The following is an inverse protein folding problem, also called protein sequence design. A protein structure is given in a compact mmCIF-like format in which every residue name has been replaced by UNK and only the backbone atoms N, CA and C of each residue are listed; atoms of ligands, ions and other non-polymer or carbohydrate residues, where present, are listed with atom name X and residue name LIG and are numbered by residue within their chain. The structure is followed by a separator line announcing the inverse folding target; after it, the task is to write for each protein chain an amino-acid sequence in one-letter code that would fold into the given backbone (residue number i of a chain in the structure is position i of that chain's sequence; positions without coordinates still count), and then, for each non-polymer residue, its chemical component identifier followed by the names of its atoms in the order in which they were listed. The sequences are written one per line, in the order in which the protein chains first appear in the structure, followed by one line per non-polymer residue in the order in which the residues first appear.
data_IF_184626711443
#
_entry.id   IF_184626711443
#
_cell.length_a   1.000
_cell.length_b   1.000
_cell.length_c   1.000
_cell.angle_alpha   90.00
_cell.angle_beta   90.00
_cell.angle_gamma   90.00
#
_symmetry.space_group_name_H-M   'P 1'
#
loop_
_entity.id
_entity.type
_entity.pdbx_description
1 polymer ?
#
# COMPACT_ATOMS: atom_id res chain seq x y z
N UNK A 1 -13.60 -7.18 -7.36
CA UNK A 1 -13.61 -6.08 -8.58
C UNK A 1 -14.59 -5.22 -8.07
N UNK A 2 -15.72 -4.60 -7.25
CA UNK A 2 -16.27 -3.28 -7.01
C UNK A 2 -15.64 -3.01 -6.16
N UNK A 3 -14.84 -3.52 -5.28
CA UNK A 3 -14.04 -2.76 -3.97
C UNK A 3 -12.65 -1.96 -4.59
N UNK A 4 -12.19 -2.56 -5.42
CA UNK A 4 -11.54 -2.07 -6.06
C UNK A 4 -11.17 -1.13 -7.16
N UNK A 5 -12.44 -0.91 -7.82
CA UNK A 5 -12.61 0.35 -8.84
C UNK A 5 -12.66 1.24 -7.92
N UNK A 6 -13.67 0.46 -6.92
CA UNK A 6 -13.95 2.17 -5.56
C UNK A 6 -12.31 2.55 -5.20
N UNK A 7 -11.54 1.78 -4.99
CA UNK A 7 -10.76 1.89 -4.32
C UNK A 7 -9.67 3.04 -5.45
N UNK A 8 -9.95 2.47 -6.67
CA UNK A 8 -9.41 3.57 -7.49
C UNK A 8 -9.84 4.37 -7.57
N UNK A 9 -10.90 4.86 -7.91
CA UNK A 9 -11.67 6.36 -7.80
C UNK A 9 -11.31 7.21 -6.81
N UNK A 10 -11.17 6.21 -5.22
CA UNK A 10 -10.50 7.15 -4.01
C UNK A 10 -9.38 7.68 -4.10
N UNK A 11 -8.40 6.79 -4.79
CA UNK A 11 -7.15 7.57 -5.60
C UNK A 11 -7.28 8.75 -5.99
N UNK A 12 -7.94 8.13 -7.21
CA UNK A 12 -8.41 10.04 -8.21
C UNK A 12 -8.54 11.05 -7.43
N UNK A 13 -10.19 10.73 -6.76
CA UNK A 13 -10.27 12.39 -6.03
C UNK A 13 -9.76 12.66 -4.92
N UNK A 14 -9.00 11.35 -4.00
CA UNK A 14 -8.48 12.03 -2.74
C UNK A 14 -7.12 12.85 -2.88
N UNK A 15 -6.59 12.91 -4.31
CA UNK A 15 -5.23 13.80 -4.98
C UNK A 15 -5.70 15.19 -4.67
N UNK A 16 -6.75 15.70 -4.84
CA UNK A 16 -7.27 17.38 -5.04
C UNK A 16 -8.01 17.56 -3.84
N UNK A 17 -7.72 19.20 -4.08
CA UNK A 17 -8.53 19.81 -2.43
C UNK A 17 -9.97 19.67 -2.98
N UNK A 18 -10.55 19.79 -2.15
CA UNK A 18 -12.24 20.27 -2.35
C UNK A 18 -13.01 20.94 -2.56
N UNK A 19 -12.18 22.53 -2.78
CA UNK A 19 -12.05 23.48 -3.14
C UNK A 19 -11.86 23.81 -5.10
N UNK A 20 -11.48 22.49 -5.39
CA UNK A 20 -11.26 22.68 -6.78
C UNK A 20 -12.20 21.86 -7.52
N UNK A 21 -12.46 21.25 -6.57
CA UNK A 21 -14.00 20.19 -7.52
C UNK A 21 -14.90 20.28 -6.21
N UNK A 22 -15.71 21.18 -6.74
CA UNK A 22 -16.68 22.09 -5.34
C UNK A 22 -18.14 21.18 -5.83
N UNK A 23 -18.24 20.60 -6.99
CA UNK A 23 -19.64 19.98 -7.00
C UNK A 23 -19.44 18.31 -7.02
N UNK A 24 -18.42 17.27 -6.97
CA UNK A 24 -18.41 16.37 -6.87
C UNK A 24 -18.72 15.72 -5.50
N UNK A 25 -18.97 14.43 -5.22
CA UNK A 25 -19.39 13.66 -4.06
C UNK A 25 -18.09 13.13 -3.38
N UNK A 26 -16.99 13.47 -3.89
CA UNK A 26 -15.79 12.92 -3.09
C UNK A 26 -15.37 13.86 -2.37
N UNK A 27 -16.19 14.84 -1.41
CA UNK A 27 -15.68 16.17 -0.81
C UNK A 27 -14.80 15.74 0.48
N UNK A 28 -13.88 16.15 0.64
CA UNK A 28 -13.31 16.55 2.02
C UNK A 28 -13.39 17.21 2.66
N UNK A 29 -13.79 17.03 3.98
CA UNK A 29 -14.28 18.00 5.11
C UNK A 29 -13.29 19.59 5.05
N UNK A 30 -14.10 20.37 4.68
CA UNK A 30 -13.57 21.54 4.09
C UNK A 30 -13.51 22.55 5.47
N UNK A 31 -12.65 23.08 6.08
CA UNK A 31 -12.54 23.98 6.99
C UNK A 31 -13.13 25.41 6.07
N UNK A 32 -14.24 25.88 6.48
CA UNK A 32 -15.58 26.42 6.13
C UNK A 32 -15.37 27.65 5.90
N UNK A 33 -14.43 28.96 5.30
CA UNK A 33 -14.48 30.22 5.60
C UNK A 33 -15.90 30.98 5.84
N UNK A 34 -16.20 31.12 7.30
CA UNK A 34 -17.81 31.61 7.86
C UNK A 34 -17.51 33.20 7.57
N UNK A 35 -16.62 33.40 6.80
CA UNK A 35 -16.73 35.31 6.15
C UNK A 35 -17.44 35.18 5.14
N UNK A 36 -17.31 34.12 3.95
CA UNK A 36 -17.65 33.91 2.72
C UNK A 36 -19.29 33.66 3.16
N UNK A 37 -20.05 32.68 4.13
CA UNK A 37 -21.01 32.78 4.09
C UNK A 37 -21.61 33.79 4.58
N UNK A 38 -21.00 34.35 5.79
CA UNK A 38 -21.66 35.78 6.27
C UNK A 38 -21.51 36.95 5.35
N UNK A 39 -21.04 37.29 4.64
CA UNK A 39 -21.54 38.25 3.48
C UNK A 39 -21.93 37.94 2.82
N UNK A 40 -23.00 36.34 2.04
CA UNK A 40 -23.77 36.28 1.55
C UNK A 40 -24.73 36.23 2.03
N UNK A 41 -25.04 36.44 3.55
CA UNK A 41 -26.04 36.25 4.30
C UNK A 41 -26.50 37.66 4.77
N UNK A 42 -25.29 38.24 4.93
CA UNK A 42 -25.78 40.43 5.15
C UNK A 42 -26.18 40.61 3.49
N UNK A 43 -25.78 40.19 2.50
CA UNK A 43 -26.15 40.74 1.06
C UNK A 43 -27.49 40.38 0.48
N UNK A 44 -27.91 39.52 0.79
CA UNK A 44 -29.33 38.48 0.64
C UNK A 44 -30.22 39.79 2.27
N UNK A 45 -29.80 39.92 2.97
CA UNK A 45 -30.49 40.77 3.97
C UNK A 45 -30.84 42.08 3.38
N UNK A 46 -29.36 42.70 2.99
CA UNK A 46 -29.52 44.02 2.49
C UNK A 46 -30.43 43.85 0.93
N UNK A 47 -30.54 42.97 -0.08
CA UNK A 47 -31.35 43.09 -1.30
C UNK A 47 -32.52 43.19 -0.53
N UNK A 48 -33.28 42.22 0.11
CA UNK A 48 -34.54 42.09 0.57
C UNK A 48 -35.32 43.20 1.22
N UNK A 49 -34.03 43.86 2.20
CA UNK A 49 -34.26 45.10 2.77
C UNK A 49 -34.73 46.69 2.29
N UNK A 50 -33.41 46.34 0.70
CA UNK A 50 -33.49 47.79 -0.06
C UNK A 50 -35.10 47.19 -0.98
N UNK A 51 -34.74 45.84 -1.68
CA UNK A 51 -36.38 45.32 -2.11
C UNK A 51 -37.75 45.96 -1.53
N UNK A 52 -37.92 45.88 -0.20
CA UNK A 52 -38.83 46.14 0.97
C UNK A 52 -38.77 47.70 0.54
N UNK A 53 -37.88 48.87 0.73
CA UNK A 53 -37.97 49.86 0.67
C UNK A 53 -38.56 50.60 -0.49
N UNK A 54 -37.89 50.05 -1.19
CA UNK A 54 -37.96 50.39 -2.86
C UNK A 54 -39.49 50.35 -3.17
N UNK A 55 -40.09 49.12 -2.97
CA UNK A 55 -41.70 48.97 -3.31
C UNK A 55 -42.44 49.24 -1.92
N UNK A 56 -42.35 49.92 -1.32
CA UNK A 56 -42.87 50.45 0.47
C UNK A 56 -42.45 51.78 0.81
N UNK A 57 -43.18 52.61 0.18
CA UNK A 57 -43.68 54.15 0.36
C UNK A 57 -44.94 53.97 0.65
N UNK A 58 -45.81 52.86 0.36
CA UNK A 58 -47.19 52.73 0.38
C UNK A 58 -47.80 51.97 0.95
N UNK A 59 -46.84 51.20 1.44
CA UNK A 59 -47.28 49.88 2.97
C UNK A 59 -46.83 49.93 4.19
N UNK A 60 -46.58 51.45 4.15
CA UNK A 60 -45.99 51.33 5.96
C UNK A 60 -46.97 51.29 6.57
N UNK A 61 -48.33 51.81 6.74
CA UNK A 61 -49.26 52.38 7.66
C UNK A 61 -49.89 50.48 7.57
N UNK A 62 -49.96 49.35 6.72
CA UNK A 62 -50.79 48.98 6.90
C UNK A 62 -49.67 47.45 7.80
N UNK A 63 -48.34 47.83 7.69
CA UNK A 63 -47.66 46.60 8.53
C UNK A 63 -47.14 47.55 9.68
N UNK A 64 -47.40 48.76 10.15
CA UNK A 64 -47.61 49.48 11.50
C UNK A 64 -48.91 48.80 12.24
N UNK A 65 -49.94 48.75 11.63
CA UNK A 65 -51.14 48.44 12.05
C UNK A 65 -51.57 46.85 12.35
N UNK A 66 -50.50 45.86 11.28
CA UNK A 66 -50.37 44.40 11.74
C UNK A 66 -49.70 44.35 12.93
N UNK A 67 -48.46 45.35 12.84
CA UNK A 67 -47.59 45.30 14.31
C UNK A 67 -47.89 45.19 15.41
N UNK A 68 -49.10 46.30 15.62
CA UNK A 68 -50.03 46.73 16.81
C UNK A 68 -50.97 45.77 16.98
N UNK A 69 -51.93 45.12 15.95
CA UNK A 69 -52.62 44.24 16.22
C UNK A 69 -52.27 42.87 17.08
N UNK A 70 -50.59 42.46 16.19
CA UNK A 70 -50.04 41.34 16.94
C UNK A 70 -49.70 41.50 18.49
N UNK A 71 -49.52 43.12 18.55
CA UNK A 71 -48.92 43.91 19.90
C UNK A 71 -49.53 43.81 21.19
N UNK A 72 -51.18 44.02 20.75
CA UNK A 72 -52.36 44.31 21.66
C UNK A 72 -52.64 43.02 21.83
N UNK A 73 -52.90 41.66 21.41
CA UNK A 73 -52.82 40.30 21.65
C UNK A 73 -52.20 39.93 22.59
N UNK A 74 -50.41 40.23 22.62
CA UNK A 74 -49.50 39.73 23.42
C UNK A 74 -49.22 40.58 24.68
N UNK A 75 -49.90 42.08 24.56
CA UNK A 75 -49.39 42.64 25.89
C UNK A 75 -48.15 43.51 25.54
N UNK A 76 -47.71 43.60 24.64
CA UNK A 76 -46.79 44.04 24.39
C UNK A 76 -46.54 45.49 23.55
N UNK A 77 -45.42 46.21 23.91
CA UNK A 77 -45.36 47.62 23.08
C UNK A 77 -44.79 47.66 21.62
N UNK A 78 -45.36 48.10 20.40
CA UNK A 78 -45.28 47.91 19.27
C UNK A 78 -43.72 47.69 18.72
N UNK A 79 -42.70 48.44 19.68
CA UNK A 79 -41.65 48.17 19.16
C UNK A 79 -40.95 46.88 19.48
N UNK A 80 -41.18 46.33 20.81
CA UNK A 80 -41.10 44.95 21.03
C UNK A 80 -41.76 43.90 19.82
N UNK A 81 -43.06 44.09 19.05
CA UNK A 81 -43.39 43.32 17.88
C UNK A 81 -42.73 43.67 16.92
N UNK A 82 -42.39 44.33 16.21
CA UNK A 82 -41.88 44.76 15.32
C UNK A 82 -39.99 44.15 15.44
N UNK A 83 -40.12 44.29 16.14
CA UNK A 83 -37.89 43.36 16.69
C UNK A 83 -38.45 41.70 16.61
N UNK A 84 -39.97 41.09 17.10
CA UNK A 84 -40.02 40.35 16.96
C UNK A 84 -40.44 39.21 15.50
N UNK A 85 -41.34 40.37 14.73
CA UNK A 85 -41.00 39.75 13.09
C UNK A 85 -39.98 40.19 12.49
N UNK A 86 -38.85 41.30 12.86
CA UNK A 86 -37.45 40.88 12.34
C UNK A 86 -37.04 39.88 12.21
N UNK A 87 -36.84 39.20 13.37
CA UNK A 87 -35.68 38.07 14.08
C UNK A 87 -36.43 36.82 13.41
N UNK A 88 -37.55 37.14 13.28
CA UNK A 88 -38.84 35.89 12.37
C UNK A 88 -38.21 35.68 11.16
N UNK A 89 -38.67 37.02 10.37
CA UNK A 89 -38.50 36.90 8.89
C UNK A 89 -36.82 36.58 8.93
N UNK A 90 -35.82 37.05 9.86
CA UNK A 90 -34.57 36.95 9.51
C UNK A 90 -33.94 34.97 9.69
N UNK A 91 -34.64 34.35 11.00
CA UNK A 91 -34.72 33.67 10.95
C UNK A 91 -35.48 32.12 9.33
N UNK A 92 -36.48 32.64 9.25
CA UNK A 92 -36.68 32.21 8.25
C UNK A 92 -36.24 32.16 6.65
N UNK A 93 -36.14 33.14 6.28
CA UNK A 93 -35.04 33.48 5.39
C UNK A 93 -33.29 33.02 5.60
N UNK A 94 -32.65 32.66 6.72
CA UNK A 94 -31.76 32.18 6.96
C UNK A 94 -31.91 30.33 7.27
N UNK A 95 -33.35 30.13 6.96
CA UNK A 95 -33.69 28.26 6.86
C UNK A 95 -33.65 28.36 5.30
N UNK A 96 -34.22 29.12 4.76
CA UNK A 96 -34.96 28.73 3.20
C UNK A 96 -33.60 29.24 2.83
N UNK A 97 -32.20 29.80 2.79
CA UNK A 97 -31.21 29.81 2.21
C UNK A 97 -30.05 28.65 2.74
N UNK A 98 -30.41 28.22 3.68
CA UNK A 98 -29.42 26.88 4.34
C UNK A 98 -30.24 25.77 3.70
N UNK A 99 -31.21 25.55 3.22
CA UNK A 99 -32.17 24.74 2.64
C UNK A 99 -31.96 24.16 1.12
N UNK A 100 -32.27 25.71 0.28
CA UNK A 100 -31.58 26.08 -0.91
C UNK A 100 -29.97 25.44 -1.23
N UNK A 101 -28.81 25.95 -0.72
CA UNK A 101 -27.81 25.60 -0.65
C UNK A 101 -27.39 24.04 -0.44
N UNK A 102 -28.46 23.54 0.49
CA UNK A 102 -28.14 21.87 0.42
C UNK A 102 -28.57 20.79 -0.72
N UNK A 103 -30.25 21.79 -1.19
CA UNK A 103 -30.66 21.17 -2.37
C UNK A 103 -29.61 21.16 -3.18
N UNK A 104 -29.10 22.28 -4.06
CA UNK A 104 -28.14 22.09 -5.24
C UNK A 104 -26.93 21.47 -4.95
N UNK A 105 -26.45 21.24 -4.10
CA UNK A 105 -25.56 20.10 -4.11
C UNK A 105 -25.57 18.77 -4.37
N UNK A 106 -27.35 18.33 -4.36
CA UNK A 106 -27.80 17.05 -4.63
C UNK A 106 -28.34 17.12 -6.23
N UNK A 107 -28.32 17.83 -6.61
CA UNK A 107 -28.92 18.01 -7.97
C UNK A 107 -28.26 17.13 -8.99
N UNK A 108 -28.63 15.29 -9.08
CA UNK A 108 -28.28 14.26 -9.60
C UNK A 108 -29.05 14.79 -10.96
N UNK A 109 -27.79 15.20 -12.06
CA UNK A 109 -28.10 15.72 -13.57
C UNK A 109 -28.60 14.45 -13.76
N UNK A 110 -29.67 14.16 -14.64
CA UNK A 110 -29.89 13.27 -15.44
C UNK A 110 -29.01 12.45 -16.34
N UNK A 111 -28.71 11.52 -16.12
CA UNK A 111 -28.11 10.28 -17.22
C UNK A 111 -28.21 10.54 -18.48
N UNK A 112 -27.08 10.95 -19.33
CA UNK A 112 -27.01 11.38 -20.71
C UNK A 112 -27.40 10.00 -21.13
N UNK A 113 -28.06 9.72 -21.93
CA UNK A 113 -28.61 8.41 -22.42
C UNK A 113 -27.47 8.59 -24.19
N UNK A 114 -26.91 7.75 -24.45
CA UNK A 114 -25.87 7.70 -25.48
C UNK A 114 -26.89 7.18 -26.38
N UNK A 115 -26.71 7.64 -27.61
CA UNK A 115 -27.06 7.55 -28.94
C UNK A 115 -26.99 5.84 -28.99
N UNK A 116 -28.46 4.78 -28.85
CA UNK A 116 -27.68 3.31 -29.21
C UNK A 116 -27.66 3.10 -31.11
N UNK A 117 -25.98 3.37 -31.11
CA UNK A 117 -25.86 3.06 -32.08
C UNK A 117 -24.73 2.26 -32.76
N UNK A 118 -24.23 0.83 -32.29
CA UNK A 118 -23.28 -0.25 -32.25
C UNK A 118 -23.48 -1.17 -31.59
N UNK A 119 -24.25 -2.44 -31.80
CA UNK A 119 -24.03 -3.42 -30.93
C UNK A 119 -22.61 -4.37 -30.28
N UNK A 120 -22.96 -4.39 -29.52
CA UNK A 120 -23.22 -5.95 -28.43
C UNK A 120 -23.68 -5.74 -26.80
N UNK A 121 -25.21 -6.28 -26.93
CA UNK A 121 -26.04 -6.68 -25.63
C UNK A 121 -25.49 -7.73 -25.00
N UNK A 122 -24.71 -6.86 -24.04
CA UNK A 122 -24.36 -7.81 -22.54
C UNK A 122 -25.52 -7.22 -21.29
N UNK A 123 -26.59 -7.71 -21.75
CA UNK A 123 -27.75 -7.49 -20.89
C UNK A 123 -26.96 -7.55 -18.70
N UNK A 124 -25.71 -7.79 -18.72
CA UNK A 124 -25.37 -8.35 -17.55
C UNK A 124 -23.89 -7.12 -17.12
N UNK A 125 -23.72 -6.23 -17.37
CA UNK A 125 -22.84 -5.31 -16.66
C UNK A 125 -22.92 -3.72 -16.49
N UNK A 126 -24.32 -3.69 -17.27
CA UNK A 126 -24.77 -1.74 -16.96
C UNK A 126 -24.58 -1.36 -15.40
N UNK A 127 -23.83 -2.00 -14.65
CA UNK A 127 -23.72 -1.36 -12.77
C UNK A 127 -22.02 -1.04 -12.52
N UNK A 128 -20.70 -1.44 -13.84
CA UNK A 128 -19.56 -0.65 -13.11
C UNK A 128 -19.53 0.37 -12.14
N UNK A 129 -18.87 0.07 -11.29
CA UNK A 129 -18.45 1.20 -10.46
C UNK A 129 -17.82 2.65 -11.21
N UNK A 130 -17.50 2.10 -12.01
CA UNK A 130 -16.74 3.41 -13.09
C UNK A 130 -18.18 4.19 -14.09
N UNK A 131 -18.74 3.39 -14.85
CA UNK A 131 -20.17 4.29 -14.98
C UNK A 131 -21.18 5.10 -14.04
N UNK A 132 -21.39 4.47 -12.96
CA UNK A 132 -21.78 4.86 -12.03
C UNK A 132 -21.55 6.34 -11.11
N UNK A 133 -19.95 6.69 -11.62
CA UNK A 133 -19.58 7.47 -11.35
C UNK A 133 -18.64 8.53 -12.43
N UNK A 134 -18.99 7.83 -13.89
CA UNK A 134 -18.27 8.67 -14.70
C UNK A 134 -18.93 10.30 -14.82
N UNK A 135 -20.08 10.34 -14.70
CA UNK A 135 -20.12 12.34 -14.15
C UNK A 135 -19.16 12.66 -13.49
N UNK A 136 -18.81 12.54 -12.33
CA UNK A 136 -17.46 12.43 -11.30
C UNK A 136 -16.50 12.53 -12.07
N UNK A 137 -15.85 11.51 -12.58
CA UNK A 137 -14.65 11.44 -13.17
C UNK A 137 -14.40 12.57 -14.21
N UNK A 138 -15.29 12.66 -14.99
CA UNK A 138 -15.69 13.89 -16.58
C UNK A 138 -15.42 15.00 -15.54
N UNK A 139 -16.08 15.28 -14.65
CA UNK A 139 -16.52 16.57 -14.03
C UNK A 139 -14.59 17.08 -13.30
N UNK A 140 -14.34 15.87 -12.78
CA UNK A 140 -13.09 16.03 -12.06
C UNK A 140 -11.82 16.18 -12.68
N UNK A 141 -11.98 15.49 -14.77
CA UNK A 141 -11.00 15.70 -15.53
C UNK A 141 -11.31 17.15 -16.26
N UNK A 142 -12.57 17.55 -16.25
CA UNK A 142 -12.68 19.00 -16.66
C UNK A 142 -12.15 20.13 -15.77
N UNK A 143 -12.83 20.00 -14.19
CA UNK A 143 -11.99 21.28 -13.37
C UNK A 143 -10.64 21.13 -13.02
N UNK A 144 -10.00 20.19 -13.52
CA UNK A 144 -8.72 19.84 -12.79
C UNK A 144 -7.87 19.96 -14.23
N UNK A 145 -6.30 20.22 -13.81
CA UNK A 145 -5.49 20.10 -14.73
C UNK A 145 -4.75 19.12 -15.35
N UNK A 146 -5.07 18.14 -13.92
CA UNK A 146 -4.84 16.12 -14.19
C UNK A 146 -4.61 16.03 -16.10
N UNK A 147 -3.93 15.16 -16.62
CA UNK A 147 -4.02 15.23 -17.82
C UNK A 147 -3.59 13.59 -17.80
N UNK A 148 -2.58 12.88 -16.60
CA UNK A 148 -2.20 12.24 -16.32
C UNK A 148 -2.29 11.40 -15.25
N UNK A 149 -2.73 9.62 -15.36
CA UNK A 149 -2.47 9.18 -14.04
C UNK A 149 -2.10 7.99 -13.88
N UNK A 150 -1.13 7.83 -12.70
CA UNK A 150 -0.63 6.85 -12.53
C UNK A 150 -1.29 5.62 -11.97
N UNK A 151 -1.18 4.51 -12.23
CA UNK A 151 -1.64 3.56 -11.60
C UNK A 151 -0.34 2.34 -11.28
N UNK A 152 -0.13 2.70 -9.71
CA UNK A 152 0.69 1.51 -9.02
C UNK A 152 -0.07 0.29 -7.87
N UNK A 153 0.54 -0.85 -8.02
CA UNK A 153 0.22 -2.60 -6.90
C UNK A 153 -1.23 -2.12 -7.83
N UNK A 154 -1.35 -2.24 -9.53
CA UNK A 154 -2.89 -3.26 -9.56
C UNK A 154 -2.37 -4.31 -10.03
N UNK A 155 -1.32 -4.65 -10.14
CA UNK A 155 -0.63 -6.32 -10.77
C UNK A 155 -0.78 -7.00 -9.54
N UNK A 156 -1.17 -6.57 -8.05
CA UNK A 156 -1.51 -7.56 -7.11
C UNK A 156 -2.44 -8.30 -7.10
N UNK A 157 -3.61 -8.54 -7.55
CA UNK A 157 -5.09 -8.19 -7.79
C UNK A 157 -5.03 -9.98 -8.90
N UNK A 158 -4.01 -9.98 -9.52
CA UNK A 158 -4.08 -10.94 -10.69
C UNK A 158 -4.67 -10.95 -11.99
N UNK A 159 -5.68 -9.71 -12.06
CA UNK A 159 -7.01 -10.08 -12.32
C UNK A 159 -7.14 -9.18 -14.30
N UNK A 160 -7.17 -9.72 -14.67
CA UNK A 160 -7.07 -8.97 -15.93
C UNK A 160 -7.98 -8.16 -16.23
N UNK A 161 -9.01 -8.62 -16.18
CA UNK A 161 -10.61 -7.40 -16.29
C UNK A 161 -10.56 -6.21 -15.71
N UNK A 162 -9.39 -4.95 -14.55
CA UNK A 162 -9.36 -4.37 -14.33
C UNK A 162 -9.10 -3.25 -15.69
N UNK A 163 -7.85 -4.05 -16.30
CA UNK A 163 -6.91 -3.29 -17.46
C UNK A 163 -7.83 -3.13 -18.67
N UNK A 164 -9.20 -4.00 -19.05
CA UNK A 164 -10.23 -3.33 -19.78
C UNK A 164 -10.80 -2.08 -19.57
N UNK A 165 -11.63 -2.60 -18.31
CA UNK A 165 -12.32 -1.40 -17.87
C UNK A 165 -11.72 0.04 -17.36
N UNK A 166 -10.35 0.02 -17.75
CA UNK A 166 -9.62 1.09 -17.61
C UNK A 166 -9.60 1.96 -18.70
N UNK A 167 -9.08 0.87 -19.53
CA UNK A 167 -9.04 1.45 -21.03
C UNK A 167 -10.38 1.34 -21.82
N UNK A 168 -11.51 1.07 -21.34
CA UNK A 168 -13.00 1.40 -21.28
C UNK A 168 -13.21 3.35 -20.66
N UNK A 169 -12.64 3.36 -19.30
CA UNK A 169 -13.25 4.48 -19.11
C UNK A 169 -12.12 5.85 -19.99
N UNK A 170 -10.50 5.30 -20.33
CA UNK A 170 -9.84 5.95 -20.90
C UNK A 170 -10.39 6.60 -22.21
N UNK A 171 -10.70 5.67 -22.80
CA UNK A 171 -11.71 6.18 -24.18
C UNK A 171 -13.19 6.54 -23.71
N UNK A 172 -13.88 6.55 -23.34
CA UNK A 172 -14.78 7.53 -23.07
C UNK A 172 -14.46 8.88 -22.96
N UNK A 173 -13.10 8.90 -21.67
CA UNK A 173 -12.89 10.14 -21.33
C UNK A 173 -12.32 11.30 -22.35
N UNK A 174 -11.74 10.12 -23.14
CA UNK A 174 -11.05 11.35 -24.35
C UNK A 174 -11.65 11.58 -25.31
N UNK A 175 -12.95 10.70 -25.86
CA UNK A 175 -14.03 10.88 -26.74
C UNK A 175 -15.04 11.88 -26.35
N UNK A 176 -14.78 12.11 -25.06
CA UNK A 176 -15.69 13.43 -24.30
C UNK A 176 -15.78 14.85 -25.12
N UNK A 177 -16.35 15.58 -25.28
CA UNK A 177 -16.15 16.91 -25.72
C UNK A 177 -15.85 17.86 -24.62
N UNK A 178 -16.25 17.93 -23.54
CA UNK A 178 -15.58 18.42 -22.06
C UNK A 178 -13.92 18.17 -21.97
N UNK A 179 -13.71 17.38 -22.68
CA UNK A 179 -11.84 17.04 -22.16
C UNK A 179 -11.22 17.16 -23.89
N UNK A 180 -11.50 16.90 -24.51
CA UNK A 180 -11.34 17.16 -25.54
C UNK A 180 -10.28 17.89 -26.47
N UNK A 181 -10.15 19.11 -25.37
CA UNK A 181 -9.05 20.13 -26.25
C UNK A 181 -7.21 19.15 -25.57
N UNK A 182 -7.28 18.42 -24.99
CA UNK A 182 -6.27 17.35 -24.09
C UNK A 182 -6.40 16.28 -23.77
N UNK A 183 -5.36 15.24 -24.21
CA UNK A 183 -6.39 14.24 -23.57
C UNK A 183 -5.51 13.60 -22.33
N UNK A 184 -6.57 12.06 -21.68
CA UNK A 184 -5.73 11.94 -20.68
C UNK A 184 -5.30 10.59 -20.71
N UNK A 185 -3.93 10.30 -20.15
CA UNK A 185 -2.87 9.18 -20.10
C UNK A 185 -3.09 8.43 -19.19
N UNK A 186 -3.76 7.30 -19.75
CA UNK A 186 -3.30 6.30 -18.64
C UNK A 186 -2.01 5.66 -17.71
N UNK A 187 -1.07 5.93 -17.19
CA UNK A 187 0.47 5.09 -17.14
C UNK A 187 -0.02 3.98 -15.91
N UNK A 188 0.36 2.82 -16.15
CA UNK A 188 0.42 1.44 -15.49
C UNK A 188 1.69 1.17 -15.44
N UNK A 189 2.20 0.92 -13.46
CA UNK A 189 3.06 0.09 -13.30
C UNK A 189 2.95 -1.30 -12.55
N UNK A 190 3.03 -2.27 -13.66
CA UNK A 190 2.81 -3.52 -13.75
C UNK A 190 4.08 -4.41 -13.91
N UNK A 191 4.23 -5.82 -13.55
CA UNK A 191 5.00 -6.84 -13.51
C UNK A 191 5.02 -7.39 -15.14
N UNK A 192 6.02 -7.67 -15.48
CA UNK A 192 6.32 -8.64 -17.27
C UNK A 192 5.31 -9.75 -17.17
N UNK A 193 5.40 -10.46 -16.21
CA UNK A 193 4.61 -11.85 -16.04
C UNK A 193 2.77 -11.65 -15.70
N UNK A 194 2.07 -10.70 -15.86
CA UNK A 194 0.77 -10.65 -15.75
C UNK A 194 -0.24 -10.62 -16.86
N UNK A 195 0.69 -10.84 -18.17
CA UNK A 195 -0.03 -10.95 -19.23
C UNK A 195 0.33 -12.04 -20.18
N UNK A 196 -0.19 -13.27 -21.12
CA UNK A 196 0.14 -14.15 -21.40
C UNK A 196 0.87 -13.45 -22.88
N UNK A 197 1.83 -14.03 -23.77
CA UNK A 197 2.52 -13.53 -24.51
C UNK A 197 1.95 -12.86 -25.76
N UNK A 198 0.32 -13.15 -26.11
CA UNK A 198 -0.29 -12.60 -26.65
C UNK A 198 -1.30 -11.31 -26.62
N UNK A 199 -1.55 -11.23 -24.96
CA UNK A 199 -2.47 -10.16 -24.95
C UNK A 199 -1.71 -8.57 -24.30
N UNK A 200 -0.62 -8.62 -23.75
CA UNK A 200 0.14 -7.50 -23.59
C UNK A 200 -0.35 -6.21 -24.78
N UNK A 201 -0.03 -6.44 -25.69
CA UNK A 201 -0.12 -5.34 -26.96
C UNK A 201 -1.79 -5.10 -27.07
N UNK A 202 -2.59 -5.93 -26.73
CA UNK A 202 -3.72 -5.65 -26.43
C UNK A 202 -4.48 -4.77 -25.82
N UNK A 203 -3.58 -4.84 -24.64
CA UNK A 203 -4.19 -3.68 -23.82
C UNK A 203 -3.60 -2.17 -23.65
N UNK A 204 -2.20 -2.30 -23.90
CA UNK A 204 -1.71 -1.04 -23.96
C UNK A 204 -1.02 -0.53 -25.29
N UNK A 205 -0.86 0.41 -25.69
CA UNK A 205 -0.67 1.26 -26.56
C UNK A 205 0.93 1.41 -26.80
N UNK A 206 1.36 1.38 -25.34
CA UNK A 206 3.00 1.59 -25.51
C UNK A 206 3.58 1.31 -24.45
N UNK A 207 4.58 0.92 -24.15
CA UNK A 207 5.14 -0.68 -22.72
C UNK A 207 6.69 -0.06 -22.68
N UNK A 208 6.60 0.94 -21.89
CA UNK A 208 8.39 1.18 -21.28
C UNK A 208 8.31 0.05 -20.45
N UNK A 209 10.22 -0.77 -21.18
CA UNK A 209 10.72 -1.57 -20.08
C UNK A 209 11.66 -0.99 -19.29
N UNK A 210 11.11 -1.33 -17.68
CA UNK A 210 12.06 -0.98 -16.58
C UNK A 210 12.99 -1.72 -16.53
N UNK A 211 14.27 -1.26 -16.69
CA UNK A 211 15.47 -2.15 -16.36
C UNK A 211 15.59 -2.29 -14.38
N UNK A 212 15.74 -2.73 -13.90
CA UNK A 212 16.55 -2.63 -12.29
C UNK A 212 17.30 -1.86 -12.13
N UNK A 213 17.92 -1.29 -10.98
CA UNK A 213 18.77 -0.73 -11.10
C UNK A 213 20.11 -1.93 -10.54
N UNK A 214 19.68 -2.29 -9.86
CA UNK A 214 20.31 -3.50 -8.76
C UNK A 214 19.47 -4.57 -9.97
N UNK A 215 20.64 -5.73 -9.95
CA UNK A 215 20.61 -6.94 -10.28
C UNK A 215 21.71 -8.41 -9.64
N UNK A 216 21.23 -9.54 -9.92
CA UNK A 216 22.15 -10.17 -9.25
C UNK A 216 23.45 -9.64 -9.95
N UNK A 217 24.11 -9.72 -10.74
CA UNK A 217 25.56 -9.34 -11.76
C UNK A 217 25.88 -7.98 -11.06
N UNK A 218 25.24 -6.69 -10.65
CA UNK A 218 25.75 -5.37 -10.23
C UNK A 218 25.06 -4.93 -8.74
N UNK A 219 25.26 -6.10 -8.17
CA UNK A 219 24.55 -6.24 -6.62
C UNK A 219 26.02 -6.26 -5.73
N UNK A 220 26.79 -6.85 -6.30
CA UNK A 220 28.06 -7.22 -5.83
C UNK A 220 28.69 -5.09 -5.50
N UNK A 221 29.01 -4.38 -6.90
CA UNK A 221 29.35 -2.84 -7.09
C UNK A 221 28.44 -2.21 -5.16
N UNK A 222 27.23 -2.32 -5.61
CA UNK A 222 26.14 -1.76 -4.97
C UNK A 222 26.42 -1.82 -3.13
N UNK A 223 27.22 -3.32 -2.71
CA UNK A 223 27.21 -3.30 -1.15
C UNK A 223 28.69 -2.97 -1.13
N UNK A 224 29.37 -3.15 -2.22
CA UNK A 224 31.15 -2.64 -2.26
C UNK A 224 30.68 -1.02 -1.49
N UNK A 225 30.00 -0.31 -2.54
CA UNK A 225 30.45 1.15 -2.54
C UNK A 225 29.41 1.64 -0.87
N UNK A 226 27.84 0.83 -0.33
CA UNK A 226 27.98 0.89 0.70
C UNK A 226 28.83 0.45 1.84
N UNK A 227 29.31 -0.29 2.14
CA UNK A 227 30.37 -0.67 2.94
C UNK A 227 31.15 0.65 2.94
N UNK A 228 31.81 0.62 1.69
CA UNK A 228 32.75 2.13 1.76
C UNK A 228 32.56 3.69 2.31
N UNK A 229 31.51 3.71 2.46
CA UNK A 229 30.19 4.65 2.65
C UNK A 229 30.41 4.29 4.20
N UNK A 230 30.18 3.65 4.95
CA UNK A 230 30.02 3.22 6.06
C UNK A 230 31.44 3.32 6.65
N UNK A 231 32.16 2.80 6.48
CA UNK A 231 33.59 3.08 6.59
C UNK A 231 34.24 4.48 6.29
N UNK A 232 33.85 4.90 5.63
CA UNK A 232 34.41 6.81 5.17
C UNK A 232 33.73 7.03 6.88
N UNK A 233 32.45 7.04 6.92
CA UNK A 233 31.91 7.69 7.76
C UNK A 233 32.14 7.45 9.79
N UNK A 234 32.46 6.02 9.77
CA UNK A 234 32.97 5.79 10.82
C UNK A 234 33.71 4.43 10.79
N UNK A 235 35.03 4.80 10.41
CA UNK A 235 36.46 3.87 10.62
C UNK A 235 36.21 2.60 11.17
N UNK A 236 36.60 2.96 12.37
CA UNK A 236 36.31 1.84 13.40
C UNK A 236 35.10 1.30 13.85
N UNK A 237 33.76 1.08 13.07
CA UNK A 237 32.71 1.07 13.40
C UNK A 237 32.32 -0.43 12.74
N UNK A 238 32.46 -1.10 11.58
CA UNK A 238 31.96 -1.72 10.52
C UNK A 238 33.51 -3.31 10.28
N UNK A 239 33.34 -4.26 11.10
CA UNK A 239 34.23 -4.75 10.70
C UNK A 239 33.48 -5.91 9.58
N UNK A 240 33.11 -5.62 8.67
CA UNK A 240 32.81 -6.71 7.45
C UNK A 240 33.80 -6.48 6.20
N UNK A 241 34.32 -7.84 6.00
CA UNK A 241 35.09 -8.04 4.79
C UNK A 241 34.79 -8.30 3.99
N UNK A 242 35.45 -7.16 2.78
CA UNK A 242 34.58 -7.03 1.39
C UNK A 242 34.52 -8.55 0.42
N UNK A 243 35.31 -9.39 1.08
CA UNK A 243 35.06 -10.79 0.66
C UNK A 243 33.58 -11.65 0.57
N UNK A 244 33.37 -11.21 2.07
CA UNK A 244 31.91 -11.73 2.34
C UNK A 244 30.93 -11.00 1.78
N UNK A 245 30.94 -9.52 1.31
CA UNK A 245 30.05 -9.02 0.55
C UNK A 245 30.05 -9.60 -0.81
N UNK A 246 31.10 -9.51 -1.12
CA UNK A 246 31.17 -10.84 -2.56
C UNK A 246 30.15 -11.95 -2.70
N UNK A 247 30.49 -12.51 -1.60
CA UNK A 247 29.99 -14.05 -1.76
C UNK A 247 28.54 -13.78 -1.60
N UNK A 248 28.10 -12.88 -1.14
CA UNK A 248 26.74 -12.72 -0.98
C UNK A 248 25.80 -11.85 -2.24
N UNK A 249 26.61 -11.38 -2.35
CA UNK A 249 26.03 -10.14 -3.59
C UNK A 249 25.20 -11.33 -4.73
N UNK A 250 25.25 -11.75 -5.38
CA UNK A 250 24.53 -13.42 -6.48
C UNK A 250 23.34 -13.32 -5.74
N UNK A 251 22.95 -13.55 -3.96
CA UNK A 251 21.91 -14.00 -3.55
C UNK A 251 20.88 -12.43 -3.70
N UNK A 252 21.32 -11.46 -3.81
CA UNK A 252 20.61 -10.59 -3.67
C UNK A 252 20.02 -10.10 -5.13
N UNK A 253 19.20 -9.92 -5.22
CA UNK A 253 18.49 -9.28 -6.44
C UNK A 253 17.85 -8.50 -7.24
N UNK A 254 17.19 -7.74 -6.28
CA UNK A 254 16.59 -6.36 -6.24
C UNK A 254 17.03 -5.22 -4.96
N UNK A 255 16.95 -4.04 -5.19
CA UNK A 255 17.79 -2.76 -4.33
C UNK A 255 16.86 -2.66 -3.32
N UNK A 256 15.68 -3.16 -3.05
CA UNK A 256 14.64 -2.56 -2.13
C UNK A 256 14.99 -4.07 -1.24
N UNK A 257 15.26 -5.28 -1.36
CA UNK A 257 16.17 -5.85 -0.60
C UNK A 257 17.47 -5.62 0.32
N UNK A 258 18.06 -5.54 -0.75
CA UNK A 258 19.97 -4.89 -0.57
C UNK A 258 19.48 -3.69 0.54
N UNK A 259 18.67 -2.52 0.41
CA UNK A 259 18.59 -1.36 1.16
C UNK A 259 17.78 -2.42 2.41
N UNK A 260 17.31 -3.04 2.58
CA UNK A 260 16.23 -3.40 3.80
C UNK A 260 17.46 -4.56 4.30
N UNK A 261 18.26 -5.28 4.05
CA UNK A 261 19.62 -5.77 4.27
C UNK A 261 20.12 -5.06 5.38
N UNK A 262 20.38 -3.93 4.70
CA UNK A 262 21.40 -2.77 4.93
C UNK A 262 21.06 -2.35 5.87
N UNK A 263 19.60 -1.63 5.71
CA UNK A 263 19.41 -0.38 7.19
C UNK A 263 19.08 -1.49 8.70
N UNK A 264 18.65 -2.86 8.14
CA UNK A 264 19.02 -3.70 9.37
C UNK A 264 19.51 -3.97 9.64
N UNK A 265 20.96 -4.32 9.29
CA UNK A 265 22.11 -4.34 10.08
C UNK A 265 22.01 -3.41 10.80
N UNK A 266 22.25 -1.77 10.21
CA UNK A 266 22.66 -0.80 10.89
C UNK A 266 21.71 -0.63 12.15
N UNK A 267 20.37 -0.90 12.20
CA UNK A 267 19.71 -0.98 13.61
C UNK A 267 20.07 -1.68 14.70
N UNK A 268 20.46 -3.05 13.96
CA UNK A 268 21.00 -4.25 14.82
C UNK A 268 21.90 -4.22 15.37
N UNK A 269 23.08 -3.85 14.54
CA UNK A 269 24.25 -3.35 15.39
C UNK A 269 24.39 -2.46 16.27
N UNK A 270 23.59 -0.99 16.09
CA UNK A 270 23.47 0.00 17.07
C UNK A 270 22.95 -0.99 18.77
N UNK A 271 21.74 -1.53 18.28
CA UNK A 271 20.83 -2.06 19.24
C UNK A 271 22.00 -2.92 20.08
N UNK A 272 22.36 -3.77 19.98
CA UNK A 272 23.41 -4.51 20.60
C UNK A 272 24.66 -4.56 21.05
N UNK A 273 25.57 -3.21 20.14
CA UNK A 273 26.84 -2.49 20.35
C UNK A 273 26.10 -1.83 21.68
N UNK A 274 25.07 -1.13 21.83
CA UNK A 274 24.83 -0.09 23.16
C UNK A 274 24.63 -1.38 24.42
N UNK A 275 24.52 -2.33 24.34
CA UNK A 275 24.28 -3.36 25.21
C UNK A 275 25.26 -3.86 25.98
N UNK A 276 26.54 -3.70 25.27
CA UNK A 276 28.21 -4.12 26.18
C UNK A 276 28.58 -5.52 26.54
N UNK A 277 27.16 -6.13 26.48
CA UNK A 277 27.33 -7.66 27.30
C UNK A 277 28.03 -8.63 26.00
N UNK A 278 27.88 -8.00 24.60
CA UNK A 278 27.85 -9.13 23.60
C UNK A 278 29.09 -8.71 22.65
N UNK A 279 30.13 -9.56 22.13
CA UNK A 279 31.09 -9.61 21.74
C UNK A 279 30.89 -9.95 20.27
N UNK A 280 29.81 -9.78 19.26
CA UNK A 280 29.30 -10.92 17.94
C UNK A 280 30.21 -9.84 16.97
N UNK A 281 31.02 -10.40 16.08
CA UNK A 281 31.28 -10.17 14.76
C UNK A 281 30.33 -9.64 14.12
N UNK A 282 30.70 -8.52 13.20
CA UNK A 282 29.92 -7.62 12.19
C UNK A 282 29.44 -8.47 11.14
N UNK A 283 30.06 -9.41 10.61
CA UNK A 283 29.67 -9.98 9.39
C UNK A 283 28.73 -11.27 10.06
N UNK A 284 28.53 -11.90 11.09
CA UNK A 284 27.38 -12.61 11.46
C UNK A 284 26.12 -12.00 12.07
N UNK A 285 26.11 -10.36 12.35
CA UNK A 285 25.15 -9.67 12.41
C UNK A 285 24.44 -9.40 10.95
N UNK A 286 25.36 -9.01 9.99
CA UNK A 286 24.82 -9.11 8.77
C UNK A 286 24.30 -10.12 8.17
N UNK A 287 25.14 -11.33 8.27
CA UNK A 287 24.73 -12.93 7.99
C UNK A 287 23.24 -13.23 8.67
N UNK A 288 22.79 -12.68 9.71
CA UNK A 288 21.31 -12.67 10.68
C UNK A 288 20.73 -11.60 9.48
N UNK A 289 20.91 -10.41 9.60
CA UNK A 289 19.89 -10.12 8.27
C UNK A 289 19.36 -10.15 7.03
N UNK A 290 20.89 -10.75 6.31
CA UNK A 290 20.46 -11.47 5.21
C UNK A 290 19.53 -12.57 5.44
N UNK A 291 19.56 -13.63 5.97
CA UNK A 291 18.75 -14.69 6.43
C UNK A 291 17.27 -14.22 6.23
N UNK A 292 17.51 -13.38 7.40
CA UNK A 292 16.11 -12.27 7.49
C UNK A 292 15.40 -11.69 6.73
N UNK A 293 15.78 -11.50 5.39
CA UNK A 293 15.27 -10.40 4.84
C UNK A 293 14.98 -11.62 3.40
N UNK A 294 16.18 -12.99 2.95
CA UNK A 294 15.82 -13.57 1.87
C UNK A 294 14.71 -14.61 2.43
N UNK A 295 15.24 -15.02 3.80
CA UNK A 295 13.87 -16.14 4.13
C UNK A 295 13.39 -15.76 4.95
N UNK A 296 12.11 -14.94 5.65
CA UNK A 296 11.33 -13.97 6.38
C UNK A 296 10.67 -15.07 7.08
N UNK A 297 9.98 -16.68 6.55
CA UNK A 297 9.54 -17.41 6.73
C UNK A 297 10.04 -18.11 7.93
N UNK A 298 11.09 -19.11 6.98
CA UNK A 298 11.92 -19.86 7.89
C UNK A 298 12.82 -18.81 8.73
N UNK A 299 13.16 -17.59 8.64
CA UNK A 299 13.57 -16.61 10.00
C UNK A 299 12.35 -16.98 11.20
N UNK A 300 11.28 -16.46 10.66
CA UNK A 300 9.92 -16.39 12.13
C UNK A 300 9.81 -17.81 12.72
N UNK A 301 10.15 -18.82 11.95
CA UNK A 301 9.55 -20.07 12.50
C UNK A 301 11.18 -20.83 13.31
N UNK A 302 12.54 -20.04 12.65
CA UNK A 302 13.88 -20.30 14.05
C UNK A 302 13.52 -19.35 15.40
N UNK A 303 12.75 -18.21 15.22
CA UNK A 303 12.98 -17.20 16.30
C UNK A 303 11.34 -17.76 17.23
N UNK A 304 10.55 -18.58 16.69
CA UNK A 304 10.07 -19.17 17.28
C UNK A 304 10.18 -20.78 17.80
N UNK A 305 11.59 -20.91 17.62
CA UNK A 305 12.25 -22.49 18.27
C UNK A 305 11.77 -23.57 17.23
N UNK A 306 10.85 -23.14 16.01
CA UNK A 306 10.28 -24.34 14.83
C UNK A 306 11.26 -24.24 13.69
N UNK A 307 10.49 -25.17 12.95
CA UNK A 307 10.81 -25.08 11.71
C UNK A 307 12.51 -25.68 11.38
N UNK A 308 13.14 -26.05 9.86
CA UNK A 308 13.47 -26.78 9.57
C UNK A 308 15.50 -26.61 9.79
N UNK A 309 15.50 -25.15 10.72
CA UNK A 309 16.65 -24.95 11.12
C UNK A 309 16.69 -25.37 13.05
N UNK A 310 15.54 -25.87 13.82
CA UNK A 310 15.57 -26.48 14.50
C UNK A 310 15.52 -27.90 14.42
N UNK A 311 15.16 -28.82 13.99
CA UNK A 311 15.13 -29.48 13.32
C UNK A 311 16.77 -30.41 12.95
N UNK A 312 17.45 -29.78 12.54
CA UNK A 312 18.51 -30.09 12.08
C UNK A 312 19.78 -29.59 13.39
N UNK A 313 19.50 -28.49 14.19
CA UNK A 313 19.91 -28.69 15.66
C UNK A 313 19.84 -29.71 16.62
N UNK A 314 18.25 -30.03 16.67
CA UNK A 314 17.65 -31.01 17.73
C UNK A 314 18.02 -32.33 17.56
N UNK A 315 17.51 -32.60 15.78
CA UNK A 315 17.77 -34.29 15.50
C UNK A 315 18.56 -34.74 14.82
N UNK A 316 18.92 -33.74 13.46
CA UNK A 316 20.06 -34.32 12.15
C UNK A 316 20.96 -34.05 12.61
N UNK A 317 21.46 -33.42 13.39
CA UNK A 317 22.97 -33.50 14.16
C UNK A 317 23.75 -34.06 15.24
N UNK A 318 22.51 -34.45 16.10
CA UNK A 318 22.98 -35.68 16.80
C UNK A 318 23.10 -37.34 15.75
N UNK A 319 21.96 -37.14 14.73
CA UNK A 319 22.07 -38.47 14.23
C UNK A 319 22.94 -38.73 12.94
N UNK A 320 23.43 -37.56 12.44
CA UNK A 320 24.59 -36.94 11.50
C UNK A 320 26.30 -37.64 12.49
N UNK A 321 25.83 -37.47 13.84
CA UNK A 321 27.05 -37.79 14.51
C UNK A 321 27.08 -39.01 14.59
N UNK A 322 25.89 -39.46 15.22
CA UNK A 322 26.15 -41.17 15.59
C UNK A 322 26.13 -41.88 14.43
N UNK A 323 25.61 -41.96 13.19
CA UNK A 323 26.61 -42.59 12.16
C UNK A 323 27.81 -42.24 11.95
N UNK A 324 28.76 -41.29 11.44
CA UNK A 324 29.53 -40.70 11.64
C UNK A 324 30.67 -41.53 12.62
N UNK A 325 30.27 -41.31 13.85
CA UNK A 325 30.93 -42.13 15.03
C UNK A 325 30.76 -43.72 14.63
N UNK A 326 29.99 -44.10 14.44
CA UNK A 326 29.96 -45.74 14.15
C UNK A 326 30.95 -45.86 12.58
N UNK A 327 30.68 -45.43 11.64
CA UNK A 327 31.22 -45.48 10.86
C UNK A 327 33.34 -45.32 10.83
N UNK A 328 33.28 -44.45 11.78
CA UNK A 328 34.78 -43.99 12.21
C UNK A 328 34.94 -45.54 13.11
N UNK A 329 34.27 -45.88 13.64
CA UNK A 329 34.68 -47.01 14.88
C UNK A 329 34.81 -47.94 14.17
N UNK A 330 33.91 -48.79 12.96
CA UNK A 330 33.78 -49.91 12.38
C UNK A 330 35.49 -49.63 11.50
N UNK A 331 35.28 -48.75 10.93
CA UNK A 331 36.99 -48.74 10.19
C UNK A 331 38.11 -48.99 10.91
N UNK A 332 38.43 -48.04 12.39
CA UNK A 332 39.10 -47.98 13.37
C UNK A 332 39.39 -49.53 13.92
N UNK A 333 38.70 -50.67 14.03
CA UNK A 333 38.33 -51.96 14.24
C UNK A 333 39.23 -53.01 12.93
N UNK A 334 39.37 -52.44 12.04
CA UNK A 334 39.78 -53.11 11.03
C UNK A 334 41.12 -52.75 10.54
N UNK A 335 41.85 -51.38 10.67
CA UNK A 335 42.55 -50.72 10.40
C UNK A 335 44.15 -50.35 11.35
N UNK A 336 45.23 -50.35 11.44
CA UNK A 336 46.30 -50.24 12.36
C UNK A 336 47.18 -49.66 12.41
N UNK A 337 47.97 -48.62 12.58
CA UNK A 337 49.17 -47.81 11.99
C UNK A 337 48.43 -46.44 12.50
N UNK A 338 49.52 -45.50 11.58
CA UNK A 338 49.27 -44.10 12.00
C UNK A 338 48.01 -43.71 11.07
N UNK A 339 47.74 -43.88 10.21
CA UNK A 339 46.00 -43.93 9.53
C UNK A 339 45.43 -44.12 10.78
N UNK A 340 45.35 -44.77 11.86
CA UNK A 340 44.33 -45.28 12.51
C UNK A 340 44.49 -43.98 13.57
N UNK A 341 45.69 -43.83 14.41
CA UNK A 341 46.03 -42.37 14.73
C UNK A 341 45.31 -40.97 14.70
N UNK A 342 45.13 -41.03 13.50
CA UNK A 342 44.42 -39.84 12.57
C UNK A 342 43.10 -39.78 12.50
N UNK A 343 42.40 -41.17 12.24
CA UNK A 343 41.12 -41.44 12.32
C UNK A 343 39.98 -41.15 14.19
N UNK A 344 40.99 -41.69 14.97
CA UNK A 344 40.90 -41.44 16.54
C UNK A 344 40.56 -40.18 16.67
N UNK A 345 41.34 -39.32 15.97
CA UNK A 345 41.95 -37.53 16.60
C UNK A 345 40.44 -37.48 15.74
N UNK A 346 40.43 -37.48 14.61
CA UNK A 346 38.65 -36.93 14.25
C UNK A 346 37.71 -37.39 14.74
N UNK A 347 37.21 -38.74 15.36
CA UNK A 347 36.50 -38.69 15.99
C UNK A 347 36.55 -38.62 17.09
N UNK A 348 37.42 -38.25 17.72
CA UNK A 348 37.31 -37.60 18.78
C UNK A 348 37.20 -36.22 19.24
N UNK A 349 37.40 -35.25 17.50
CA UNK A 349 37.32 -33.80 17.29
C UNK A 349 35.54 -33.71 16.98
N UNK A 350 35.26 -35.07 15.94
CA UNK A 350 33.52 -35.08 16.28
C UNK A 350 32.68 -34.86 17.20
N UNK A 351 32.77 -35.32 18.21
CA UNK A 351 32.60 -35.33 19.59
C UNK A 351 31.97 -33.68 20.13
N UNK A 352 33.23 -33.01 19.56
CA UNK A 352 32.48 -31.25 20.22
C UNK A 352 32.22 -30.48 19.00
N UNK A 353 32.46 -31.30 17.61
CA UNK A 353 31.87 -30.35 16.55
C UNK A 353 30.92 -29.22 16.67
N UNK A 354 31.39 -28.27 16.28
CA UNK A 354 30.02 -27.48 15.58
C UNK A 354 29.25 -27.85 14.48
N UNK A 355 28.37 -27.49 14.15
CA UNK A 355 27.86 -27.62 12.86
C UNK A 355 28.04 -27.15 11.65
N UNK A 356 29.05 -26.00 12.07
CA UNK A 356 29.88 -25.46 10.49
C UNK A 356 30.99 -26.62 10.38
N UNK A 357 31.53 -27.60 11.09
CA UNK A 357 32.51 -28.71 11.11
C UNK A 357 32.64 -29.41 10.50
N UNK A 358 30.53 -30.22 10.95
CA UNK A 358 30.13 -31.33 10.21
C UNK A 358 29.80 -31.05 8.87
N UNK A 359 29.04 -29.69 8.91
CA UNK A 359 28.60 -28.84 6.76
C UNK A 359 29.77 -27.92 6.55
N UNK A 360 30.48 -28.81 5.20
CA UNK A 360 31.25 -27.92 4.35
C UNK A 360 30.74 -28.02 3.17
N UNK A 361 30.92 -27.51 2.25
CA UNK A 361 30.42 -27.18 0.85
C UNK A 361 30.48 -28.39 0.07
N UNK A 362 31.94 -29.31 0.59
CA UNK A 362 31.48 -30.45 -0.30
C UNK A 362 30.81 -31.87 0.18
N UNK A 363 30.38 -31.85 1.58
CA UNK A 363 29.43 -32.73 1.75
C UNK A 363 27.57 -31.95 2.42
N UNK A 364 27.84 -30.47 1.83
CA UNK A 364 26.49 -29.58 1.97
C UNK A 364 25.32 -30.31 1.93
N UNK A 365 25.10 -30.95 0.15
CA UNK A 365 24.03 -32.09 -0.05
C UNK A 365 23.77 -33.01 0.54
N UNK A 366 25.00 -33.79 0.70
CA UNK A 366 24.79 -35.00 1.29
C UNK A 366 24.23 -35.29 2.72
N UNK A 367 25.24 -33.89 3.46
CA UNK A 367 24.12 -33.78 4.82
C UNK A 367 22.92 -33.46 4.78
N UNK A 368 22.28 -32.47 3.65
CA UNK A 368 21.23 -31.90 3.37
C UNK A 368 20.19 -33.38 2.94
N UNK A 369 20.68 -34.00 2.06
CA UNK A 369 19.64 -34.93 1.87
C UNK A 369 19.52 -35.98 3.50
N UNK A 370 20.53 -36.09 4.74
CA UNK A 370 20.72 -36.73 5.93
C UNK A 370 19.70 -35.92 6.49
N UNK A 371 20.15 -34.43 6.49
CA UNK A 371 18.80 -33.63 7.02
C UNK A 371 17.30 -33.94 7.12
N UNK A 372 16.62 -33.68 5.69
CA UNK A 372 15.86 -33.69 5.11
C UNK A 372 15.14 -35.31 4.78
N UNK A 373 15.81 -36.31 4.64
CA UNK A 373 15.74 -37.83 4.66
C UNK A 373 15.03 -37.74 5.91
N UNK A 374 15.09 -37.27 7.05
CA UNK A 374 15.05 -37.35 8.43
C UNK A 374 13.38 -36.37 8.72
N UNK A 375 13.56 -35.77 8.01
CA UNK A 375 12.58 -34.91 8.12
C UNK A 375 11.05 -35.23 7.35
N UNK A 376 11.52 -35.80 5.92
CA UNK A 376 10.36 -36.74 5.25
C UNK A 376 9.98 -37.45 5.68
N UNK A 377 10.84 -38.43 6.80
CA UNK A 377 9.95 -39.61 7.46
C UNK A 377 9.23 -39.47 8.55
N UNK A 378 8.68 -38.02 8.86
CA UNK A 378 7.60 -37.88 9.50
C UNK A 378 6.20 -38.33 8.57
N UNK A 379 5.12 -38.95 8.98
CA UNK A 379 3.94 -39.16 8.72
C UNK A 379 3.18 -37.73 7.96
N UNK A 380 2.71 -37.59 7.22
CA UNK A 380 1.91 -36.26 6.70
C UNK A 380 1.11 -36.02 7.66
N UNK A 381 0.93 -34.72 8.96
CA UNK A 381 -0.34 -34.60 9.55
C UNK A 381 -1.65 -34.66 8.76
N UNK A 382 -2.27 -35.37 8.74
CA UNK A 382 -3.75 -35.38 8.34
C UNK A 382 -4.35 -34.46 8.86
N UNK A 383 -4.82 -33.71 8.42
CA UNK A 383 -5.64 -32.34 9.13
C UNK A 383 -6.78 -32.75 9.11
N UNK A 384 -7.45 -33.37 10.10
CA UNK A 384 -8.59 -33.70 10.12
C UNK A 384 -9.42 -32.10 10.85
N UNK A 385 -10.18 -31.49 9.96
CA UNK A 385 -10.67 -30.39 9.85
C UNK A 385 -12.20 -30.90 10.38
N UNK A 386 -12.37 -30.97 11.89
CA UNK A 386 -13.77 -31.47 12.70
C UNK A 386 -14.48 -29.81 11.78
N UNK A 387 -15.28 -30.17 11.19
CA UNK A 387 -16.83 -28.83 11.05
C UNK A 387 -17.81 -30.01 12.03
N UNK A 388 -17.57 -28.97 13.38
CA UNK A 388 -19.18 -28.96 14.32
C UNK A 388 -19.81 -28.14 13.44
N UNK A 389 -20.92 -28.86 13.18
CA UNK A 389 -22.74 -28.21 12.88
C UNK A 389 -23.61 -27.94 13.98
#
# INVERSE_FOLDING_TARGET
MDEVSEWILKQIFYKVKSNEIPQSRYHKLCDRSFWNDYCSAVLVLFLSISLVFLFVPFTLDRVVALVDWMALGWGVSTVTGAVILCLFVALVLGGAVYKWRFLFSNFKLKVLKLPAGTGIESERESDSVFNRNLDEIVYFFEATKYRIVFFEDLDRLDEPNIFVRLRELNTLLNNSDAISKKPIVFVYAVRDDLFGKEDQTKFFDFIIPVIPIINTTNSREALLAWLGEIRRNNPYECEIPEQFMMDIAPYIDNMRILYNICNNYLTYRRTLKKRATITLADHKIFAMMLFKNLYPQDFAEMQSGQGVIKEVFTTGKPTYRKQKEEELRQWLNTHSGEEASAKEKELRALQRAPLRAIMNEHNISLVYFFFVGAILMKPMRTTSTTLKG
#
